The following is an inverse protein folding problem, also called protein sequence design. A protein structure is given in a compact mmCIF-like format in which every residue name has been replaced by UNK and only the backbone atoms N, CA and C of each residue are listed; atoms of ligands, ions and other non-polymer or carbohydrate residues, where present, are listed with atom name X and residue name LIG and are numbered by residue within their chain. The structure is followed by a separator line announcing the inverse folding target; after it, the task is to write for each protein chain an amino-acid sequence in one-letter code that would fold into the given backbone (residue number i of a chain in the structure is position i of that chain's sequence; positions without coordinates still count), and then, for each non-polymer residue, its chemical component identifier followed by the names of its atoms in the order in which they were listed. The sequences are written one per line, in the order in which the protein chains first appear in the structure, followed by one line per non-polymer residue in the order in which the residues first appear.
data_IF_609164851245
#
_entry.id   IF_609164851245
#
_cell.length_a   1.000
_cell.length_b   1.000
_cell.length_c   1.000
_cell.angle_alpha   90.00
_cell.angle_beta   90.00
_cell.angle_gamma   90.00
#
_symmetry.space_group_name_H-M   'P 1'
#
loop_
_entity.id
_entity.type
_entity.pdbx_description
1 polymer ?
#
# COMPACT_ATOMS: atom_id res chain seq x y z
N UNK A 1 -4.81 -50.06 -69.92
CA UNK A 1 -4.70 -49.43 -68.56
C UNK A 1 -4.26 -49.57 -67.25
N UNK A 2 -3.18 -50.31 -67.06
CA UNK A 2 -2.55 -50.52 -66.16
C UNK A 2 -1.87 -50.17 -65.02
N UNK A 3 -0.93 -50.07 -65.76
CA UNK A 3 0.67 -49.90 -64.94
C UNK A 3 0.97 -47.46 -65.13
N UNK A 4 0.57 -46.97 -65.93
CA UNK A 4 0.46 -45.18 -65.28
C UNK A 4 0.01 -44.81 -63.59
N UNK A 5 -1.30 -45.93 -63.76
CA UNK A 5 -2.37 -45.56 -62.28
C UNK A 5 -1.66 -46.05 -61.52
N UNK A 6 -1.18 -46.97 -61.41
CA UNK A 6 -0.41 -47.78 -60.37
C UNK A 6 0.69 -46.65 -60.04
N UNK A 7 1.49 -46.17 -60.54
CA UNK A 7 2.94 -45.39 -60.46
C UNK A 7 1.66 -43.94 -60.44
N UNK A 8 0.73 -43.53 -60.70
CA UNK A 8 0.60 -42.65 -60.16
C UNK A 8 -0.06 -42.70 -58.78
N UNK A 9 -1.07 -43.85 -58.49
CA UNK A 9 -1.45 -43.81 -56.64
C UNK A 9 -0.33 -44.21 -55.97
N UNK A 10 0.84 -44.56 -56.12
CA UNK A 10 1.96 -44.97 -55.66
C UNK A 10 2.69 -43.65 -55.48
N UNK A 11 2.90 -43.08 -56.23
CA UNK A 11 3.38 -41.55 -55.87
C UNK A 11 2.69 -40.50 -55.08
N UNK A 12 1.59 -40.89 -55.11
CA UNK A 12 0.87 -39.82 -54.14
C UNK A 12 0.61 -40.83 -53.03
N UNK A 13 0.85 -41.53 -52.66
CA UNK A 13 0.65 -42.23 -51.64
C UNK A 13 2.45 -42.11 -50.70
N UNK A 14 3.12 -42.07 -51.65
CA UNK A 14 4.71 -41.91 -50.97
C UNK A 14 4.29 -40.18 -51.00
N UNK A 15 3.90 -39.17 -51.56
CA UNK A 15 3.93 -38.02 -51.42
C UNK A 15 2.79 -37.98 -49.83
N UNK A 16 1.97 -38.78 -49.81
CA UNK A 16 1.69 -38.34 -48.41
C UNK A 16 1.83 -38.71 -47.13
N UNK A 17 2.80 -40.02 -47.72
CA UNK A 17 3.65 -40.41 -46.28
C UNK A 17 4.19 -39.42 -45.89
N UNK A 18 5.37 -38.79 -47.04
CA UNK A 18 6.66 -37.91 -46.41
C UNK A 18 5.66 -36.54 -46.00
N UNK A 19 4.62 -36.35 -46.26
CA UNK A 19 4.14 -35.25 -45.59
C UNK A 19 3.10 -35.35 -44.12
N UNK A 20 2.59 -36.50 -44.15
CA UNK A 20 2.49 -37.17 -42.68
C UNK A 20 3.91 -37.57 -41.96
N UNK A 21 5.29 -38.08 -42.27
CA UNK A 21 6.34 -37.65 -41.48
C UNK A 21 6.78 -36.34 -40.93
N UNK A 22 6.95 -35.91 -42.39
CA UNK A 22 6.99 -34.36 -41.97
C UNK A 22 5.83 -33.52 -40.64
N UNK A 23 5.13 -33.52 -41.20
CA UNK A 23 4.35 -33.62 -40.17
C UNK A 23 4.17 -33.89 -38.43
N UNK A 24 4.72 -35.27 -38.60
CA UNK A 24 5.21 -35.88 -36.91
C UNK A 24 6.22 -34.91 -36.54
N UNK A 25 7.38 -35.05 -37.00
CA UNK A 25 8.75 -34.45 -36.72
C UNK A 25 8.42 -32.38 -36.41
N UNK A 26 7.65 -31.92 -36.92
CA UNK A 26 6.71 -30.62 -36.33
C UNK A 26 6.07 -30.81 -35.12
N UNK A 27 5.49 -31.78 -34.48
CA UNK A 27 4.66 -32.05 -33.68
C UNK A 27 5.73 -32.13 -32.70
N UNK A 28 6.14 -32.87 -32.81
CA UNK A 28 7.66 -33.45 -31.29
C UNK A 28 8.58 -32.29 -31.17
N UNK A 29 8.19 -31.21 -31.46
CA UNK A 29 8.91 -30.36 -30.26
C UNK A 29 7.75 -29.61 -29.34
N UNK A 30 7.89 -30.81 -28.40
CA UNK A 30 7.09 -30.41 -27.15
C UNK A 30 8.09 -30.20 -26.43
N UNK A 31 8.44 -29.21 -26.14
CA UNK A 31 9.16 -28.36 -25.21
C UNK A 31 8.82 -28.82 -23.70
N UNK A 32 10.20 -29.33 -23.16
CA UNK A 32 9.98 -30.24 -22.09
C UNK A 32 8.61 -29.66 -21.35
N UNK A 33 7.77 -30.60 -21.05
CA UNK A 33 6.41 -30.41 -20.17
C UNK A 33 7.68 -30.44 -18.79
N UNK A 34 7.80 -29.34 -18.33
CA UNK A 34 8.23 -28.96 -16.49
C UNK A 34 6.84 -29.25 -15.95
N UNK A 35 6.57 -30.58 -15.70
CA UNK A 35 5.83 -31.44 -15.30
C UNK A 35 5.91 -30.34 -13.90
N UNK A 36 4.42 -29.78 -13.70
CA UNK A 36 4.42 -28.55 -13.01
C UNK A 36 4.84 -29.15 -11.77
N UNK A 37 5.82 -29.51 -10.70
CA UNK A 37 5.97 -29.70 -9.34
C UNK A 37 4.98 -28.74 -8.86
N UNK A 38 3.82 -28.95 -8.30
CA UNK A 38 2.77 -27.92 -8.37
C UNK A 38 3.52 -26.91 -6.96
N UNK A 39 3.84 -25.67 -8.12
CA UNK A 39 4.38 -24.75 -7.02
C UNK A 39 4.13 -24.73 -5.16
N UNK A 40 4.85 -25.24 -4.71
CA UNK A 40 4.72 -25.36 -3.32
C UNK A 40 4.28 -23.94 -2.75
N UNK A 41 3.17 -23.46 -2.45
CA UNK A 41 2.63 -22.09 -1.78
C UNK A 41 3.19 -22.04 -0.99
N UNK A 42 3.55 -20.79 -0.46
CA UNK A 42 4.29 -20.23 1.30
C UNK A 42 3.58 -20.38 2.03
N UNK A 43 3.60 -21.35 3.42
CA UNK A 43 2.47 -21.34 3.57
C UNK A 43 3.40 -20.26 5.18
N UNK A 44 2.36 -19.88 5.40
CA UNK A 44 2.60 -18.45 6.47
C UNK A 44 2.49 -18.98 8.16
N UNK A 45 3.44 -19.16 8.97
CA UNK A 45 3.16 -19.06 10.59
C UNK A 45 3.02 -17.95 11.26
N UNK A 46 2.47 -17.62 12.12
CA UNK A 46 2.03 -16.38 13.18
C UNK A 46 3.18 -16.61 14.01
N UNK A 47 3.72 -15.63 13.93
CA UNK A 47 4.94 -14.97 14.92
C UNK A 47 4.28 -14.56 16.46
N UNK A 48 3.82 -15.06 17.35
CA UNK A 48 2.97 -14.13 18.54
C UNK A 48 3.83 -12.84 19.26
N UNK A 49 5.45 -13.42 19.33
CA UNK A 49 6.24 -12.41 20.05
C UNK A 49 6.60 -11.27 18.75
N UNK A 50 5.96 -11.06 17.75
CA UNK A 50 6.32 -10.10 17.04
C UNK A 50 5.22 -8.79 17.18
N UNK A 51 4.85 -7.77 17.08
CA UNK A 51 6.38 -6.85 17.46
C UNK A 51 6.63 -6.84 19.10
N UNK A 52 7.77 -6.63 19.46
CA UNK A 52 8.33 -6.66 21.06
C UNK A 52 7.32 -5.39 21.57
N UNK A 53 7.48 -5.21 23.04
CA UNK A 53 6.62 -4.77 23.93
C UNK A 53 7.24 -3.18 23.06
N UNK A 54 6.20 -2.25 23.02
CA UNK A 54 6.57 -0.77 22.95
C UNK A 54 7.08 -0.01 24.10
N UNK A 55 8.49 0.95 24.14
CA UNK A 55 8.74 1.69 25.39
C UNK A 55 7.79 2.81 25.74
N UNK A 56 7.64 3.29 27.23
CA UNK A 56 7.12 4.26 27.57
C UNK A 56 5.67 3.99 27.87
N UNK A 57 5.09 2.60 28.05
CA UNK A 57 3.93 1.88 28.28
C UNK A 57 2.64 2.61 26.89
N UNK A 58 3.14 2.30 25.70
CA UNK A 58 3.18 2.82 24.59
C UNK A 58 1.63 1.65 24.29
N UNK A 59 0.57 2.27 23.25
CA UNK A 59 -0.45 0.83 23.16
C UNK A 59 -0.40 1.52 21.56
N UNK A 60 -0.71 0.99 20.37
CA UNK A 60 -1.37 0.85 18.98
C UNK A 60 -2.50 1.15 19.14
N UNK A 61 -2.91 2.08 18.51
CA UNK A 61 -4.24 2.47 18.15
C UNK A 61 -4.63 1.77 17.01
N UNK A 62 -6.21 1.71 16.41
CA UNK A 62 -6.33 1.07 14.64
C UNK A 62 -5.30 1.11 13.86
N UNK A 63 -4.49 -0.32 13.45
CA UNK A 63 -2.86 -0.23 12.98
C UNK A 63 -3.80 -0.73 11.66
N UNK A 64 -3.32 0.21 10.77
CA UNK A 64 -4.43 0.53 9.31
C UNK A 64 -3.32 0.12 7.98
N UNK A 65 -1.93 0.47 8.37
CA UNK A 65 -1.43 0.66 7.01
C UNK A 65 -0.36 -0.14 8.09
N UNK A 66 0.64 -1.04 6.74
CA UNK A 66 2.06 -1.47 6.96
C UNK A 66 2.54 -1.58 5.12
N UNK A 67 3.92 -1.04 5.55
CA UNK A 67 4.80 -1.28 4.53
C UNK A 67 6.10 -1.98 5.04
N UNK A 68 7.41 -2.21 4.34
CA UNK A 68 8.24 -2.68 4.14
C UNK A 68 9.63 -1.54 3.07
N UNK A 69 10.96 -1.41 3.42
CA UNK A 69 11.44 -0.61 3.21
C UNK A 69 12.76 -1.69 2.50
N UNK A 70 13.62 -0.72 2.42
CA UNK A 70 14.93 -0.99 1.41
C UNK A 70 16.02 -1.96 2.49
N UNK A 71 16.04 -1.90 3.66
CA UNK A 71 16.44 -2.11 4.98
C UNK A 71 16.03 -3.46 5.60
N UNK A 72 14.51 -3.79 4.87
CA UNK A 72 13.53 -5.14 5.50
C UNK A 72 13.35 -4.48 6.64
N UNK A 73 13.04 -3.44 6.73
CA UNK A 73 12.17 -2.92 8.28
C UNK A 73 10.76 -3.03 8.07
N UNK A 74 9.71 -2.82 8.96
CA UNK A 74 8.56 -3.02 8.98
C UNK A 74 8.20 -1.44 9.32
N UNK A 75 7.26 -1.13 8.41
CA UNK A 75 6.53 0.64 8.99
C UNK A 75 5.27 0.05 8.84
N UNK A 76 5.05 0.52 10.28
CA UNK A 76 3.56 0.56 10.61
C UNK A 76 3.09 2.02 10.68
N UNK A 77 1.77 2.57 9.82
CA UNK A 77 0.88 3.59 10.73
C UNK A 77 -0.15 2.83 11.48
N UNK A 78 -0.82 3.83 12.82
CA UNK A 78 -1.67 3.56 13.08
C UNK A 78 -2.23 5.31 13.53
N UNK A 79 -3.55 5.63 14.48
CA UNK A 79 -4.14 6.52 14.91
C UNK A 79 -4.06 6.28 15.85
N UNK A 80 -3.71 7.71 16.15
CA UNK A 80 -3.08 7.85 18.50
C UNK A 80 -3.83 9.13 18.97
N UNK A 81 -5.11 9.65 18.06
CA UNK A 81 -5.50 10.64 18.73
C UNK A 81 -6.17 9.86 19.90
N UNK A 82 -6.89 10.65 21.11
CA UNK A 82 -7.80 9.97 22.60
C UNK A 82 -8.90 9.28 22.20
N UNK A 83 -9.82 9.89 21.07
CA UNK A 83 -11.14 9.53 20.36
C UNK A 83 -10.74 7.86 19.61
N UNK A 84 -9.84 7.32 19.43
CA UNK A 84 -9.29 6.49 18.73
C UNK A 84 -9.18 5.34 19.80
N UNK A 85 -9.05 5.23 21.00
CA UNK A 85 -9.27 4.28 22.38
C UNK A 85 -10.16 4.50 23.25
N UNK A 86 -10.27 3.55 23.89
CA UNK A 86 -11.42 3.58 25.07
C UNK A 86 -10.38 4.07 26.14
N UNK A 87 -10.52 5.53 26.45
CA UNK A 87 -10.11 6.11 27.77
C UNK A 87 -10.30 5.58 29.17
N UNK A 88 -10.84 4.88 29.16
CA UNK A 88 -10.75 4.30 31.30
C UNK A 88 -10.04 2.89 30.98
N UNK A 89 -10.03 1.95 29.82
CA UNK A 89 -9.28 0.91 29.91
C UNK A 89 -8.27 0.76 29.10
N UNK A 90 -8.14 1.53 27.86
CA UNK A 90 -6.79 1.24 27.03
C UNK A 90 -5.56 2.62 27.22
N UNK A 91 -6.61 4.08 27.63
CA UNK A 91 -5.30 5.24 27.88
C UNK A 91 -5.29 5.64 28.90
N UNK A 92 -5.62 5.07 29.78
CA UNK A 92 -5.69 5.44 31.11
C UNK A 92 -4.60 5.81 31.85
N UNK A 93 -2.90 5.88 31.13
CA UNK A 93 -2.17 6.63 31.74
C UNK A 93 -2.15 8.25 31.25
N UNK A 94 -2.78 8.28 30.15
CA UNK A 94 -2.97 9.49 29.37
C UNK A 94 -4.13 10.92 29.89
N UNK A 95 -4.66 10.22 30.88
CA UNK A 95 -5.81 10.97 31.39
C UNK A 95 -5.55 11.82 32.54
N UNK A 96 -5.95 12.44 32.76
CA UNK A 96 -5.95 13.78 33.96
C UNK A 96 -7.28 13.68 34.61
N UNK A 97 -6.76 13.48 36.15
CA UNK A 97 -5.12 12.52 36.47
C UNK A 97 -5.16 11.31 36.32
N UNK A 98 -4.23 10.62 35.97
CA UNK A 98 -3.98 9.80 35.49
C UNK A 98 -4.77 8.41 36.27
N UNK A 99 -5.73 7.45 35.09
CA UNK A 99 -6.12 6.24 35.67
C UNK A 99 -5.77 5.41 36.25
N UNK A 100 -4.50 4.95 35.61
CA UNK A 100 -3.29 3.43 35.81
C UNK A 100 -2.34 4.13 35.20
N UNK A 101 -1.27 3.14 35.63
CA UNK A 101 0.04 3.50 35.46
C UNK A 101 -0.03 2.92 33.41
N UNK A 102 -0.47 2.40 33.32
CA UNK A 102 -0.98 2.74 31.73
C UNK A 102 -2.09 2.49 30.93
N UNK A 103 -2.17 2.59 30.02
CA UNK A 103 -1.36 3.32 28.92
C UNK A 103 -1.74 4.50 28.08
N UNK A 104 -0.81 4.91 27.05
CA UNK A 104 -0.40 6.24 26.52
C UNK A 104 -1.02 5.67 25.24
N UNK A 105 -1.39 6.57 24.03
CA UNK A 105 -1.10 6.28 21.94
C UNK A 105 0.61 6.53 22.11
N UNK A 106 1.06 5.39 21.50
CA UNK A 106 2.47 5.77 20.69
C UNK A 106 2.17 6.77 19.30
N UNK A 107 3.81 7.28 19.00
CA UNK A 107 3.36 8.12 17.97
C UNK A 107 2.88 7.54 16.96
N UNK A 108 2.74 7.97 15.83
CA UNK A 108 1.47 7.22 14.87
C UNK A 108 2.25 6.33 13.92
N UNK A 109 3.59 6.75 13.00
CA UNK A 109 4.53 6.00 12.54
C UNK A 109 5.42 5.88 13.33
N UNK A 110 5.45 4.03 12.73
CA UNK A 110 6.80 3.14 13.87
C UNK A 110 7.50 2.12 12.90
N UNK A 111 8.45 2.21 12.74
CA UNK A 111 9.65 1.40 12.29
C UNK A 111 10.01 0.72 13.08
N UNK A 112 10.00 -0.69 12.98
CA UNK A 112 10.45 -1.72 13.18
C UNK A 112 11.55 -2.86 12.44
N UNK A 113 12.64 -3.14 13.13
CA UNK A 113 13.52 -4.02 12.38
C UNK A 113 12.74 -5.74 12.07
N UNK A 114 13.38 -6.66 11.62
CA UNK A 114 13.32 -7.74 11.74
C UNK A 114 12.72 -8.23 12.79
N UNK A 115 13.52 -8.28 13.93
CA UNK A 115 12.92 -8.86 15.25
C UNK A 115 12.42 -8.40 15.86
N UNK A 116 11.20 -7.32 15.52
CA UNK A 116 10.71 -6.62 16.00
C UNK A 116 10.89 -5.59 17.22
N UNK A 117 11.78 -5.13 16.91
CA UNK A 117 12.28 -4.21 17.92
C UNK A 117 11.90 -2.81 17.12
N UNK A 118 11.30 -1.86 18.26
CA UNK A 118 11.02 -0.26 17.64
C UNK A 118 12.33 0.12 17.80
N UNK A 119 12.70 0.72 15.89
CA UNK A 119 13.95 1.25 15.94
C UNK A 119 13.67 2.69 15.30
N UNK A 120 12.32 3.32 15.04
CA UNK A 120 12.25 4.51 14.89
C UNK A 120 10.80 4.73 15.41
N UNK A 121 10.28 6.42 15.38
CA UNK A 121 8.92 6.18 15.59
C UNK A 121 8.82 8.31 15.53
N UNK A 122 7.81 8.55 14.68
CA UNK A 122 7.41 10.02 15.18
C UNK A 122 6.13 10.11 14.62
N UNK A 123 5.62 11.54 14.67
CA UNK A 123 4.63 12.06 13.65
C UNK A 123 3.39 12.29 14.93
N UNK A 124 2.16 12.57 13.88
CA UNK A 124 0.50 12.93 14.32
C UNK A 124 0.49 14.01 14.52
N UNK A 125 -1.25 14.34 14.51
CA UNK A 125 -1.57 15.53 14.83
C UNK A 125 -0.79 16.53 16.43
N UNK A 126 -0.66 18.04 16.02
CA UNK A 126 0.02 18.40 16.64
C UNK A 126 1.95 18.26 16.67
N UNK A 127 2.47 17.42 15.74
CA UNK A 127 4.07 17.52 16.03
C UNK A 127 4.19 18.00 14.79
N UNK A 128 3.33 18.76 13.62
CA UNK A 128 3.92 19.47 12.75
C UNK A 128 4.97 20.20 12.61
N UNK A 129 6.27 19.88 12.11
CA UNK A 129 7.48 20.90 11.93
C UNK A 129 7.14 22.10 11.00
N UNK A 130 6.74 22.49 10.31
CA UNK A 130 6.41 23.52 9.64
C UNK A 130 4.86 23.91 9.10
N UNK A 131 4.71 25.26 9.10
CA UNK A 131 3.57 25.64 8.59
C UNK A 131 3.02 25.52 7.29
N UNK A 132 3.94 24.39 6.12
CA UNK A 132 3.19 23.90 5.03
C UNK A 132 2.84 22.55 4.73
N UNK A 133 2.62 21.70 6.47
CA UNK A 133 1.43 20.74 6.22
C UNK A 133 0.66 20.84 7.23
N UNK A 134 -0.82 20.04 6.84
CA UNK A 134 -1.62 19.55 7.90
C UNK A 134 -1.51 18.03 7.88
N UNK A 135 -1.20 17.66 9.37
CA UNK A 135 -1.45 16.39 9.80
C UNK A 135 -2.74 15.50 9.63
N UNK A 136 -3.24 14.48 8.85
CA UNK A 136 -3.89 14.09 8.49
C UNK A 136 -5.08 13.50 9.61
N UNK A 137 -6.26 14.18 9.46
CA UNK A 137 -7.08 13.89 10.66
C UNK A 137 -7.52 12.30 11.26
N UNK A 138 -6.99 11.75 10.17
CA UNK A 138 -7.21 10.02 10.42
C UNK A 138 -6.42 9.30 8.81
N UNK A 139 -5.02 8.81 10.10
CA UNK A 139 -4.42 8.19 8.71
C UNK A 139 -4.62 7.13 8.23
N UNK A 140 -4.31 6.44 7.64
CA UNK A 140 -4.99 5.50 6.54
C UNK A 140 -4.10 4.88 6.32
N UNK A 141 -3.29 5.05 4.84
CA UNK A 141 -2.30 4.35 3.97
C UNK A 141 -0.80 4.86 3.95
N UNK A 142 0.31 3.89 4.84
CA UNK A 142 1.55 4.59 4.65
C UNK A 142 2.30 3.35 3.40
N UNK A 143 3.39 4.47 3.01
CA UNK A 143 4.06 3.51 1.48
C UNK A 143 5.56 3.99 1.86
N UNK A 144 6.10 2.83 1.54
CA UNK A 144 7.56 3.82 1.41
C UNK A 144 8.22 3.37 -0.05
N UNK A 145 8.59 4.71 -0.48
CA UNK A 145 8.99 4.57 -2.31
C UNK A 145 10.24 4.09 -1.74
N UNK A 146 10.95 4.03 -3.18
CA UNK A 146 12.19 3.38 -3.27
C UNK A 146 13.59 4.26 -3.11
N UNK A 147 13.41 5.21 -2.55
CA UNK A 147 14.33 6.54 -2.06
C UNK A 147 14.25 6.32 -0.64
N UNK A 148 13.46 5.32 0.69
CA UNK A 148 13.20 5.04 1.85
C UNK A 148 12.75 6.52 2.12
N UNK A 149 11.72 7.30 1.27
CA UNK A 149 10.70 8.00 2.00
C UNK A 149 9.24 7.75 2.38
N UNK A 150 8.82 8.39 3.35
CA UNK A 150 7.41 7.95 3.71
C UNK A 150 6.39 8.67 3.40
N UNK A 151 5.57 7.99 3.00
CA UNK A 151 4.46 8.66 2.12
C UNK A 151 2.82 8.32 2.92
N UNK A 152 2.14 8.93 3.45
CA UNK A 152 0.81 9.23 4.51
C UNK A 152 -0.61 9.84 3.54
N UNK A 153 -1.18 8.83 3.40
CA UNK A 153 -2.35 9.31 3.29
C UNK A 153 -3.38 9.57 4.49
N UNK A 154 -4.25 10.20 4.31
CA UNK A 154 -5.78 9.85 5.64
C UNK A 154 -7.15 9.89 4.95
N UNK A 155 -7.68 9.46 5.79
CA UNK A 155 -9.30 9.16 5.12
C UNK A 155 -10.53 10.22 6.18
N UNK A 156 -9.84 10.77 7.27
CA UNK A 156 -10.72 11.60 8.30
C UNK A 156 -11.36 12.83 7.49
N UNK A 157 -12.33 13.70 7.74
CA UNK A 157 -13.60 14.48 7.24
C UNK A 157 -12.89 15.11 6.31
N UNK A 158 -11.85 15.89 6.49
CA UNK A 158 -11.01 17.29 5.42
C UNK A 158 -10.10 16.92 4.73
N UNK A 159 -9.50 15.45 5.11
CA UNK A 159 -8.18 14.79 4.37
C UNK A 159 -8.07 14.85 3.15
N UNK A 160 -8.01 15.76 1.93
CA UNK A 160 -8.05 15.39 0.76
C UNK A 160 -6.05 15.77 -0.29
N UNK A 161 -5.21 15.29 1.08
CA UNK A 161 -3.88 15.59 0.76
C UNK A 161 -3.14 14.35 0.90
N UNK A 162 -1.72 13.84 0.12
CA UNK A 162 -1.24 13.15 1.19
C UNK A 162 0.15 14.00 1.22
N UNK A 163 0.80 13.34 2.34
CA UNK A 163 2.29 13.97 2.93
C UNK A 163 3.52 12.78 2.16
N UNK A 164 4.60 13.13 2.25
CA UNK A 164 5.90 12.92 2.35
C UNK A 164 6.80 13.55 2.94
N UNK A 165 7.65 12.32 3.33
CA UNK A 165 8.56 12.70 4.57
C UNK A 165 9.64 11.81 3.87
N UNK A 166 11.12 12.63 4.84
CA UNK A 166 12.21 11.72 5.15
C UNK A 166 12.18 10.37 6.44
N UNK A 167 12.88 9.50 6.11
CA UNK A 167 12.80 8.44 6.81
C UNK A 167 12.75 8.93 8.25
N UNK A 168 13.38 9.82 8.49
CA UNK A 168 13.37 10.60 10.32
C UNK A 168 12.31 11.84 10.28
N UNK A 169 11.55 11.51 9.41
CA UNK A 169 10.46 12.12 9.48
C UNK A 169 10.25 14.08 9.59
N UNK A 170 11.23 14.64 8.75
CA UNK A 170 11.38 15.59 7.83
C UNK A 170 10.56 15.96 6.81
N UNK A 171 9.69 16.44 7.05
CA UNK A 171 8.96 17.22 6.06
C UNK A 171 9.16 17.18 4.46
N UNK A 172 9.04 16.45 3.54
CA UNK A 172 9.65 16.99 1.97
C UNK A 172 8.35 17.82 1.05
N UNK A 173 6.65 17.69 1.16
CA UNK A 173 6.17 17.55 0.54
C UNK A 173 4.58 16.93 0.95
N UNK A 174 3.65 17.87 0.71
CA UNK A 174 2.41 17.77 0.27
C UNK A 174 1.50 17.82 -1.01
N UNK A 175 1.02 16.92 -1.28
CA UNK A 175 -0.03 17.00 -2.63
C UNK A 175 -1.10 16.84 -2.04
N UNK A 176 -1.62 18.02 -2.69
CA UNK A 176 -3.26 18.24 -2.81
C UNK A 176 -2.88 19.02 -1.32
N UNK A 177 -4.16 19.64 -0.91
CA UNK A 177 -4.34 21.07 -0.18
C UNK A 177 -5.53 20.03 1.38
N UNK A 178 -4.91 20.39 2.42
CA UNK A 178 -6.15 19.93 3.84
C UNK A 178 -7.20 20.92 3.14
N UNK A 179 -8.48 19.84 3.48
CA UNK A 179 -10.25 20.80 3.60
C UNK A 179 -10.20 21.17 2.39
N UNK A 180 -9.51 21.41 1.13
CA UNK A 180 -9.99 21.34 -0.36
C UNK A 180 -11.58 20.38 -0.54
N UNK A 181 -11.78 20.01 0.07
CA UNK A 181 -13.61 19.38 -0.09
C UNK A 181 -14.66 20.10 0.54
N UNK A 182 -13.84 20.85 1.64
CA UNK A 182 -15.33 21.58 2.37
C UNK A 182 -15.37 23.06 1.77
N UNK A 183 -16.69 22.86 1.72
CA UNK A 183 -17.15 23.73 0.69
C UNK A 183 -18.23 24.74 1.55
N UNK A 184 -18.63 24.14 2.77
CA UNK A 184 -18.58 25.09 4.26
C UNK A 184 -19.08 24.64 5.35
N UNK A 185 -20.16 24.95 5.87
CA UNK A 185 -20.44 24.48 7.25
C UNK A 185 -22.29 24.22 7.23
N UNK A 186 -22.97 23.45 7.39
CA UNK A 186 -24.35 23.09 8.27
C UNK A 186 -24.99 22.62 9.39
N UNK A 187 -25.44 23.42 10.20
CA UNK A 187 -25.57 23.30 11.86
C UNK A 187 -24.12 23.12 12.20
N UNK A 188 -22.93 23.54 12.46
CA UNK A 188 -21.89 24.33 13.20
C UNK A 188 -21.26 22.57 12.70
N UNK A 189 -21.61 21.69 11.30
CA UNK A 189 -20.63 20.29 11.10
C UNK A 189 -20.06 21.23 9.50
N UNK A 190 -18.75 20.38 9.07
CA UNK A 190 -18.63 20.99 7.82
C UNK A 190 -19.55 20.47 7.01
N UNK A 191 -19.70 20.47 5.59
CA UNK A 191 -20.11 20.25 4.40
C UNK A 191 -18.87 20.11 3.54
N UNK A 192 -18.92 18.72 2.97
CA UNK A 192 -17.78 18.29 2.14
C UNK A 192 -18.70 17.99 0.59
N UNK A 193 -17.97 18.72 -0.14
CA UNK A 193 -18.15 17.90 -2.00
C UNK A 193 -17.02 17.46 -2.67
N UNK A 194 -18.00 16.52 -3.28
CA UNK A 194 -16.98 15.71 -3.72
C UNK A 194 -16.62 16.15 -5.24
N UNK A 195 -15.49 16.12 -5.67
CA UNK A 195 -14.79 16.36 -6.76
C UNK A 195 -13.75 15.72 -7.25
N UNK A 196 -14.13 14.46 -8.58
CA UNK A 196 -13.27 13.43 -9.04
C UNK A 196 -12.28 13.64 -9.66
N UNK A 197 -12.22 14.94 -10.40
CA UNK A 197 -11.92 15.81 -11.76
C UNK A 197 -10.96 17.00 -11.15
N UNK A 198 -10.99 17.37 -9.93
CA UNK A 198 -9.94 18.00 -9.73
C UNK A 198 -8.74 17.45 -9.78
N UNK A 199 -7.58 18.13 -10.48
CA UNK A 199 -6.00 17.97 -10.56
C UNK A 199 -5.56 18.21 -9.19
N UNK A 200 -5.72 18.81 -8.97
CA UNK A 200 -4.88 19.35 -7.46
C UNK A 200 -5.51 18.81 -5.99
N UNK A 201 -6.20 18.57 -5.77
CA UNK A 201 -6.43 18.02 -4.15
C UNK A 201 -7.24 16.71 -4.68
N UNK A 202 -7.50 15.80 -3.42
CA UNK A 202 -8.16 14.42 -3.51
C UNK A 202 -9.39 14.46 -2.12
N UNK A 203 -9.44 13.32 -2.27
CA UNK A 203 -10.70 12.94 -1.72
C UNK A 203 -10.65 11.52 -0.50
N UNK A 204 -9.91 11.79 0.26
CA UNK A 204 -9.20 10.74 1.45
C UNK A 204 -9.04 9.50 0.88
N UNK A 205 -7.94 9.70 0.51
CA UNK A 205 -6.72 8.96 -0.25
C UNK A 205 -6.82 7.04 1.02
N UNK A 206 -7.01 6.12 0.18
CA UNK A 206 -6.91 5.00 0.73
C UNK A 206 -5.24 4.39 1.14
N UNK A 207 -4.88 4.30 -0.25
CA UNK A 207 -3.47 4.00 -0.48
C UNK A 207 -2.64 4.21 -1.72
N UNK A 208 -1.10 4.29 -1.56
CA UNK A 208 -0.09 4.80 -2.73
C UNK A 208 0.17 3.54 -2.90
N UNK A 209 0.62 3.65 -4.50
CA UNK A 209 1.35 2.58 -5.22
C UNK A 209 2.76 3.73 -5.51
N UNK A 210 3.72 3.07 -6.06
CA UNK A 210 4.99 3.62 -6.41
C UNK A 210 5.19 2.74 -7.75
N UNK A 211 5.67 3.71 -8.65
CA UNK A 211 6.36 3.30 -10.01
C UNK A 211 7.59 3.99 -9.95
N UNK A 212 8.61 3.04 -9.50
CA UNK A 212 10.01 4.08 -9.12
C UNK A 212 10.48 4.13 -10.71
N UNK A 213 10.26 3.17 -11.62
CA UNK A 213 11.06 3.26 -13.17
C UNK A 213 10.11 4.96 -13.60
N UNK A 214 8.98 5.16 -13.54
CA UNK A 214 8.50 6.18 -14.14
C UNK A 214 8.53 7.40 -13.45
N UNK A 215 9.16 7.48 -11.72
CA UNK A 215 8.95 8.36 -10.72
C UNK A 215 7.77 8.97 -10.31
N UNK A 216 6.60 7.96 -10.54
CA UNK A 216 5.39 8.05 -10.83
C UNK A 216 4.71 7.84 -9.34
N UNK A 217 3.53 8.13 -8.57
CA UNK A 217 2.83 7.44 -7.37
C UNK A 217 1.58 7.68 -7.95
N UNK A 218 0.96 6.70 -7.44
CA UNK A 218 -1.11 6.17 -7.77
C UNK A 218 -1.35 6.39 -6.66
N UNK A 219 -2.15 7.41 -6.03
CA UNK A 219 -3.52 7.19 -5.45
C UNK A 219 -4.34 6.94 -5.39
N UNK A 220 -4.39 5.69 -4.96
CA UNK A 220 -6.23 5.23 -4.38
C UNK A 220 -7.27 6.04 -3.73
N UNK A 221 -7.48 7.01 -4.80
CA UNK A 221 -8.41 8.27 -4.51
C UNK A 221 -10.06 7.94 -4.24
N UNK A 222 -10.05 7.35 -3.34
CA UNK A 222 -11.49 6.40 -3.08
C UNK A 222 -12.40 6.50 -2.21
N UNK A 223 -12.13 6.87 -1.04
CA UNK A 223 -13.14 6.87 0.21
C UNK A 223 -14.21 7.85 -0.04
N UNK A 224 -13.48 9.08 -0.81
CA UNK A 224 -14.85 10.03 -0.87
C UNK A 224 -14.23 10.37 -2.78
N UNK A 225 -13.32 9.93 -3.24
CA UNK A 225 -13.79 10.15 -4.50
C UNK A 225 -13.65 8.90 -5.29
N UNK A 226 -13.90 9.08 -7.03
CA UNK A 226 -13.70 7.41 -7.24
C UNK A 226 -12.65 7.65 -8.89
N UNK A 227 -11.76 7.75 -8.43
CA UNK A 227 -10.60 7.46 -9.53
C UNK A 227 -8.77 6.54 -8.87
N UNK A 228 -8.01 6.76 -9.39
CA UNK A 228 -6.47 6.79 -8.97
C UNK A 228 -6.09 8.04 -9.84
N UNK A 229 -5.44 8.56 -8.92
CA UNK A 229 -4.57 9.62 -9.29
C UNK A 229 -3.76 9.39 -9.81
N UNK A 230 -2.68 9.50 -10.38
CA UNK A 230 -1.06 9.97 -10.98
C UNK A 230 -0.35 11.12 -10.78
N UNK A 231 0.75 10.94 -9.77
CA UNK A 231 1.50 12.29 -9.41
C UNK A 231 2.79 11.80 -9.55
N UNK A 232 3.22 13.07 -9.83
CA UNK A 232 4.64 13.42 -10.25
C UNK A 232 5.27 13.05 -9.06
N UNK A 233 6.30 12.45 -8.76
CA UNK A 233 6.97 12.28 -7.19
C UNK A 233 8.04 13.63 -6.67
N UNK A 234 8.39 14.01 -7.56
CA UNK A 234 9.12 15.86 -7.38
C UNK A 234 8.25 16.71 -7.32
#
# INVERSE_FOLDING_TARGET
MKRKQKLLVGASLATLLIVLGCGQAMVDEEAPAEEAQGQQVPMFEVDPMWPKNLPDHWLMGPTIGVDVDSQNHIWVVHRNTPDQFAARTEIGYAQDPPLSECCQPGDPVLEFDQEGNLVGSWGGPGTETSDEYVWPLSNHGITIDHMDNVWIGGNGGADSHVLKFTRDGTFIKSFGVFGARQVGESDGSPVFERDSHDQESFGRVAKIGIDAEANEAYFADGYFNKRVAVVDMD
#
